data_IF_001309101310
#
_entry.id   IF_001309101310
#
_cell.length_a   1.000
_cell.length_b   1.000
_cell.length_c   1.000
_cell.angle_alpha   90.00
_cell.angle_beta   90.00
_cell.angle_gamma   90.00
#
_symmetry.space_group_name_H-M   'P 1'
#
loop_
_entity.id
_entity.type
_entity.pdbx_description
1 polymer ?
#
# COMPACT_ATOMS: atom_id res chain seq x y z
N UNK A 1 -4.57 15.56 -23.82
CA UNK A 1 -3.62 14.07 -24.64
C UNK A 1 -3.56 13.12 -23.96
N UNK A 2 -4.22 11.92 -24.59
CA UNK A 2 -4.19 10.87 -24.42
C UNK A 2 -3.17 10.06 -24.31
N UNK A 3 -2.00 9.70 -23.02
CA UNK A 3 -0.72 9.58 -23.38
C UNK A 3 -0.63 7.63 -23.06
N UNK A 4 -0.20 6.79 -24.15
CA UNK A 4 0.24 5.69 -23.72
C UNK A 4 1.18 5.63 -22.97
N UNK A 5 0.96 4.18 -21.93
CA UNK A 5 1.40 3.75 -21.68
C UNK A 5 2.61 2.41 -22.79
N UNK A 6 4.33 2.05 -21.90
CA UNK A 6 4.69 1.28 -22.11
C UNK A 6 4.44 -0.41 -22.70
N UNK A 7 2.89 -0.59 -21.71
CA UNK A 7 2.41 -1.89 -22.14
C UNK A 7 1.45 -1.62 -23.38
N UNK A 8 0.94 -0.44 -23.71
CA UNK A 8 -0.09 0.27 -24.76
C UNK A 8 0.90 0.05 -25.76
N UNK A 9 1.76 0.99 -25.79
CA UNK A 9 2.87 1.21 -26.71
C UNK A 9 3.06 -0.58 -27.42
N UNK A 10 3.55 -1.50 -26.61
CA UNK A 10 3.89 -2.90 -27.03
C UNK A 10 3.05 -3.79 -27.99
N UNK A 11 1.36 -3.45 -27.06
CA UNK A 11 0.54 -4.05 -27.50
C UNK A 11 -0.06 -3.65 -29.17
N UNK A 12 0.31 -2.06 -29.28
CA UNK A 12 -0.04 -1.78 -30.38
C UNK A 12 1.02 -2.05 -32.10
N UNK A 13 2.35 -2.02 -31.29
CA UNK A 13 3.41 -2.55 -32.32
C UNK A 13 3.43 -3.85 -32.52
N UNK A 14 2.95 -4.95 -31.51
CA UNK A 14 2.95 -5.95 -31.65
C UNK A 14 4.24 -6.91 -31.97
N UNK A 15 5.85 -6.22 -32.12
CA UNK A 15 6.91 -6.59 -32.69
C UNK A 15 8.00 -6.49 -31.58
N UNK A 16 7.50 -5.32 -30.34
CA UNK A 16 8.15 -5.02 -29.80
C UNK A 16 7.90 -5.22 -28.18
N UNK A 17 8.66 -5.83 -27.22
CA UNK A 17 8.32 -6.35 -26.19
C UNK A 17 8.06 -5.45 -25.03
N UNK A 18 7.62 -5.25 -24.41
CA UNK A 18 7.32 -4.00 -22.92
C UNK A 18 9.07 -3.80 -22.31
N UNK A 19 9.74 -5.04 -21.97
CA UNK A 19 11.03 -4.88 -21.63
C UNK A 19 11.96 -3.87 -22.53
N UNK A 20 11.63 -4.20 -23.93
CA UNK A 20 12.49 -3.20 -24.62
C UNK A 20 12.06 -2.14 -24.93
N UNK A 21 11.32 -1.84 -25.02
CA UNK A 21 10.57 -0.38 -24.69
C UNK A 21 11.57 0.37 -23.30
N UNK A 22 11.39 -0.12 -22.36
CA UNK A 22 12.25 -0.28 -20.78
C UNK A 22 13.83 0.12 -21.38
N UNK A 23 14.13 -0.80 -21.79
CA UNK A 23 15.01 -0.57 -22.22
C UNK A 23 16.15 0.63 -23.18
N UNK A 24 15.72 0.43 -23.97
CA UNK A 24 15.67 1.93 -25.09
C UNK A 24 14.83 3.28 -23.88
N UNK A 25 14.27 3.22 -23.33
CA UNK A 25 14.38 4.57 -22.64
C UNK A 25 15.21 4.79 -21.11
N UNK A 26 15.44 3.60 -20.61
CA UNK A 26 17.21 3.93 -19.59
C UNK A 26 18.40 4.03 -20.07
N UNK A 27 18.63 3.30 -21.15
CA UNK A 27 20.17 3.35 -22.30
C UNK A 27 20.41 5.02 -22.10
N UNK A 28 19.31 5.78 -21.89
CA UNK A 28 19.85 7.28 -21.96
C UNK A 28 18.93 8.16 -21.25
N UNK A 29 20.09 8.72 -20.12
CA UNK A 29 18.88 9.70 -18.96
C UNK A 29 18.42 10.52 -19.47
N UNK A 30 18.51 11.54 -20.53
CA UNK A 30 18.15 12.91 -21.48
C UNK A 30 16.95 12.24 -22.60
N UNK A 31 17.08 11.12 -23.07
CA UNK A 31 16.13 10.25 -23.57
C UNK A 31 14.99 10.35 -22.82
N UNK A 32 15.39 9.60 -21.44
CA UNK A 32 14.26 8.89 -20.55
C UNK A 32 13.09 10.76 -20.20
N UNK A 33 13.94 10.98 -19.86
CA UNK A 33 13.53 12.68 -19.38
C UNK A 33 12.61 13.73 -20.51
N UNK A 34 13.15 13.21 -21.60
CA UNK A 34 12.44 13.71 -22.70
C UNK A 34 10.79 13.39 -22.68
N UNK A 35 11.06 11.76 -22.66
CA UNK A 35 10.00 10.98 -23.27
C UNK A 35 8.63 10.96 -22.02
N UNK A 36 9.21 10.87 -20.43
CA UNK A 36 8.51 11.13 -19.24
C UNK A 36 7.02 12.05 -19.12
N UNK A 37 7.10 12.91 -19.64
CA UNK A 37 5.64 13.71 -19.70
C UNK A 37 5.17 13.08 -21.40
N UNK A 38 5.20 12.00 -21.65
CA UNK A 38 5.02 11.11 -22.85
C UNK A 38 4.62 9.74 -21.88
N UNK A 39 4.50 9.46 -21.10
CA UNK A 39 4.56 8.04 -20.58
C UNK A 39 3.45 8.44 -19.43
N UNK A 40 2.29 7.87 -19.77
CA UNK A 40 1.24 7.49 -18.86
C UNK A 40 1.40 6.84 -17.50
N UNK A 41 1.81 7.40 -16.29
CA UNK A 41 1.90 7.01 -14.96
C UNK A 41 0.82 5.94 -14.75
N UNK A 42 1.02 5.18 -14.26
CA UNK A 42 -0.23 4.10 -13.74
C UNK A 42 -0.30 4.93 -12.44
N UNK A 43 -0.59 6.15 -12.07
CA UNK A 43 -0.99 6.29 -10.59
C UNK A 43 -1.83 5.50 -9.71
N UNK A 44 -1.32 4.47 -9.19
CA UNK A 44 -2.69 4.06 -8.08
C UNK A 44 -3.15 5.09 -7.07
N UNK A 45 -4.18 4.97 -7.49
CA UNK A 45 -4.73 6.36 -6.33
C UNK A 45 -4.58 6.56 -5.23
N UNK A 46 -4.32 7.57 -4.81
CA UNK A 46 -3.61 7.87 -3.35
C UNK A 46 -4.98 7.50 -2.97
N UNK A 47 -4.98 6.35 -1.78
CA UNK A 47 -5.73 6.01 -1.37
C UNK A 47 -5.54 6.72 -0.01
N UNK A 48 -6.18 7.26 0.73
CA UNK A 48 -6.15 8.28 1.67
C UNK A 48 -6.90 7.14 2.97
N UNK A 49 -6.02 6.37 3.17
CA UNK A 49 -6.26 6.02 4.51
C UNK A 49 -7.27 6.93 5.56
N UNK A 50 -8.39 6.95 5.33
CA UNK A 50 -9.21 7.76 6.08
C UNK A 50 -9.12 7.10 7.37
N UNK A 51 -8.63 7.20 8.73
CA UNK A 51 -8.55 6.57 9.97
C UNK A 51 -9.99 6.57 9.96
N UNK A 52 -9.78 5.38 10.68
CA UNK A 52 -11.59 4.04 11.03
C UNK A 52 -12.18 5.48 11.37
N UNK A 53 -13.06 5.98 10.98
CA UNK A 53 -13.96 7.00 12.06
C UNK A 53 -14.33 5.40 13.24
N UNK A 54 -13.95 5.74 14.37
CA UNK A 54 -14.13 4.87 15.33
C UNK A 54 -15.86 5.02 15.04
N UNK A 55 -16.80 4.40 15.03
CA UNK A 55 -17.92 4.86 15.10
C UNK A 55 -18.30 3.78 16.55
N UNK A 56 -19.07 4.69 17.16
CA UNK A 56 -19.24 4.71 19.00
C UNK A 56 -19.76 3.32 19.19
N UNK A 57 -19.88 2.27 18.36
CA UNK A 57 -20.26 1.29 18.69
C UNK A 57 -19.20 0.57 18.80
N UNK A 58 -18.09 0.38 18.22
CA UNK A 58 -16.70 -0.11 18.10
C UNK A 58 -16.26 -0.43 19.39
N UNK A 59 -16.47 0.59 20.38
CA UNK A 59 -15.95 0.46 22.33
C UNK A 59 -16.75 -0.75 23.23
N UNK A 60 -17.79 -0.79 22.70
CA UNK A 60 -18.87 -1.83 23.70
C UNK A 60 -17.71 -2.96 23.49
N UNK A 61 -17.03 -3.78 22.99
CA UNK A 61 -15.97 -5.44 23.83
C UNK A 61 -15.07 -5.09 23.66
N UNK A 62 -14.37 -3.97 24.05
CA UNK A 62 -13.16 -3.42 24.65
C UNK A 62 -12.87 -3.16 25.81
N UNK A 63 -12.35 -4.37 26.50
CA UNK A 63 -12.11 -4.16 28.23
C UNK A 63 -10.83 -3.36 28.13
N UNK A 64 -10.66 -2.39 29.33
CA UNK A 64 -9.26 -2.15 29.90
C UNK A 64 -8.56 -3.09 29.90
N UNK A 65 -7.39 -2.80 29.41
CA UNK A 65 -6.13 -3.69 29.85
C UNK A 65 -6.05 -3.86 31.57
N UNK A 66 -6.27 -3.00 32.39
CA UNK A 66 -6.51 -2.95 33.69
C UNK A 66 -7.65 -3.97 34.32
N UNK A 67 -8.94 -4.42 33.50
CA UNK A 67 -9.99 -5.36 33.89
C UNK A 67 -9.36 -6.50 33.17
N UNK A 68 -8.30 -6.57 32.71
CA UNK A 68 -8.19 -8.06 32.26
C UNK A 68 -8.04 -9.33 33.11
N UNK A 69 -8.73 -10.47 33.17
CA UNK A 69 -8.75 -11.37 34.02
C UNK A 69 -6.85 -11.66 34.43
N UNK A 70 -6.39 -12.23 35.52
CA UNK A 70 -5.33 -12.98 36.00
C UNK A 70 -4.77 -14.04 34.91
N UNK A 71 -5.13 -14.70 34.59
CA UNK A 71 -5.31 -15.97 34.16
C UNK A 71 -4.45 -15.65 32.54
N UNK A 72 -5.34 -14.84 31.54
CA UNK A 72 -4.63 -14.27 30.29
C UNK A 72 -3.37 -13.95 30.75
N UNK A 73 -2.48 -13.58 31.78
CA UNK A 73 -0.91 -13.21 31.48
C UNK A 73 -0.16 -14.55 31.70
N UNK A 74 -0.68 -15.58 31.76
CA UNK A 74 0.10 -16.63 32.13
C UNK A 74 0.52 -17.12 30.98
N UNK A 75 -0.79 -17.06 29.81
CA UNK A 75 -0.51 -17.64 28.31
C UNK A 75 -0.53 -19.36 28.31
N UNK A 76 -0.84 -19.57 29.39
CA UNK A 76 -1.18 -21.39 29.63
C UNK A 76 -1.77 -21.58 28.24
N UNK A 77 -3.05 -20.77 27.57
CA UNK A 77 -4.11 -21.48 27.24
C UNK A 77 -3.75 -21.09 25.64
N UNK A 78 -3.77 -22.31 24.88
CA UNK A 78 -4.13 -22.45 23.06
C UNK A 78 -5.14 -21.41 22.80
N UNK A 79 -4.69 -19.70 22.56
CA UNK A 79 -6.35 -19.25 21.87
C UNK A 79 -6.22 -17.65 22.50
N UNK A 80 -5.54 -17.87 24.17
CA UNK A 80 -4.96 -16.49 24.65
C UNK A 80 -4.35 -15.24 23.44
N UNK A 81 -3.52 -15.57 22.24
CA UNK A 81 -2.92 -14.84 21.35
C UNK A 81 -4.03 -13.37 20.63
N UNK A 82 -3.89 -12.22 22.08
CA UNK A 82 -4.33 -11.31 21.67
C UNK A 82 -3.19 -9.88 21.48
N UNK A 83 -3.06 -10.00 19.95
CA UNK A 83 -1.86 -9.02 19.41
C UNK A 83 -1.67 -7.10 20.69
N UNK A 84 -0.41 -7.27 21.60
CA UNK A 84 -0.64 -6.36 22.36
C UNK A 84 0.16 -5.08 21.27
N UNK A 85 -1.12 -4.24 21.01
CA UNK A 85 -1.16 -2.80 20.28
C UNK A 85 -0.47 -1.80 21.76
N UNK A 86 0.62 -1.84 22.09
CA UNK A 86 1.17 -0.88 23.11
C UNK A 86 0.92 0.86 21.78
N UNK A 87 -0.44 1.20 22.90
CA UNK A 87 -0.09 3.03 21.90
C UNK A 87 0.62 3.83 22.98
N UNK A 88 1.75 4.21 22.02
CA UNK A 88 2.89 5.13 22.89
C UNK A 88 2.29 6.34 22.56
N UNK A 89 1.71 6.57 23.55
CA UNK A 89 0.87 8.54 23.85
C UNK A 89 2.99 9.30 23.68
N UNK A 90 3.28 9.63 22.76
CA UNK A 90 4.33 10.79 22.82
C UNK A 90 3.01 11.93 22.91
N UNK A 91 4.19 12.85 24.10
CA UNK A 91 3.46 13.90 24.62
C UNK A 91 3.32 15.59 23.54
#
# INVERSE_FOLDING_TARGET
MLYYSPEQIAARLKKVSVQSIYNYLYQNKARYEQFKPYLRRKGKAYRHCKAPSIKEGDRRYKRSIKQRPSYVESRKTRGHWEGAVKTSKHW
#
